data_IF_238697871836
#
_entry.id   IF_238697871836
#
_cell.length_a   1.000
_cell.length_b   1.000
_cell.length_c   1.000
_cell.angle_alpha   90.00
_cell.angle_beta   90.00
_cell.angle_gamma   90.00
#
_symmetry.space_group_name_H-M   'P 1'
#
loop_
_entity.id
_entity.type
_entity.pdbx_description
1 polymer ?
#
# COMPACT_ATOMS: atom_id res chain seq x y z
N UNK A 1 19.11 0.26 9.65
CA UNK A 1 17.98 -0.75 9.10
C UNK A 1 16.75 -1.38 10.05
N UNK A 2 15.47 -1.58 9.86
CA UNK A 2 14.44 -2.18 10.91
C UNK A 2 14.53 -3.71 10.62
N UNK A 3 14.62 -4.52 11.66
CA UNK A 3 14.23 -5.63 11.64
C UNK A 3 12.42 -5.84 11.40
N UNK A 4 12.15 -6.91 10.47
CA UNK A 4 11.33 -7.12 10.23
C UNK A 4 10.58 -8.31 11.45
N UNK A 5 9.82 -8.14 12.07
CA UNK A 5 9.21 -9.35 13.15
C UNK A 5 8.77 -10.23 12.16
N UNK A 6 8.97 -11.87 12.50
CA UNK A 6 8.89 -12.79 11.79
C UNK A 6 7.46 -13.45 12.10
N UNK A 7 6.86 -13.59 12.51
CA UNK A 7 5.72 -13.95 13.22
C UNK A 7 4.14 -14.35 12.74
N UNK A 8 3.67 -15.28 12.63
CA UNK A 8 2.27 -15.61 11.82
C UNK A 8 1.04 -14.66 12.38
N UNK A 9 0.33 -13.84 11.41
CA UNK A 9 -0.64 -13.07 11.67
C UNK A 9 -0.11 -11.81 12.10
N UNK A 10 0.75 -11.53 11.90
CA UNK A 10 1.43 -9.89 12.12
C UNK A 10 1.49 -9.48 10.59
N UNK A 11 1.12 -8.11 10.41
CA UNK A 11 1.45 -6.89 8.96
C UNK A 11 2.37 -6.09 9.81
N UNK A 12 3.30 -5.90 8.43
CA UNK A 12 4.25 -4.88 9.36
C UNK A 12 4.00 -3.92 8.15
N UNK A 13 4.27 -2.40 8.66
CA UNK A 13 3.82 -1.36 8.09
C UNK A 13 4.43 -1.05 6.76
N UNK A 14 3.67 -1.33 5.48
CA UNK A 14 4.28 -0.71 4.03
C UNK A 14 5.55 0.56 4.61
N UNK A 15 5.11 1.41 4.72
CA UNK A 15 6.17 2.57 4.72
C UNK A 15 6.56 3.06 6.29
N UNK A 16 7.67 3.51 6.48
CA UNK A 16 7.29 4.90 7.48
C UNK A 16 6.91 6.26 7.33
N UNK A 17 5.85 6.20 8.50
CA UNK A 17 5.16 7.50 8.30
C UNK A 17 3.78 7.97 9.29
N UNK A 18 3.23 8.39 9.02
CA UNK A 18 2.29 8.53 10.00
C UNK A 18 0.48 7.99 9.39
N UNK A 19 -0.11 6.92 10.46
CA UNK A 19 -1.43 6.50 10.00
C UNK A 19 -2.56 7.60 10.03
N UNK A 20 -2.77 7.93 8.95
CA UNK A 20 -3.82 9.02 8.55
C UNK A 20 -4.97 8.68 8.39
N UNK A 21 -5.64 7.44 8.45
CA UNK A 21 -6.90 7.14 7.96
C UNK A 21 -7.10 5.81 7.89
N UNK A 22 -8.07 5.33 9.08
CA UNK A 22 -8.45 3.58 9.16
C UNK A 22 -9.62 3.28 8.89
N UNK A 23 -10.13 2.90 8.34
CA UNK A 23 -11.98 2.98 7.53
C UNK A 23 -12.17 1.92 6.88
N UNK A 24 -13.52 1.58 6.22
CA UNK A 24 -13.66 0.86 5.36
C UNK A 24 -14.26 1.17 4.23
N UNK A 25 -13.63 0.88 3.23
CA UNK A 25 -14.12 1.77 1.70
C UNK A 25 -13.87 0.68 0.69
N UNK A 26 -14.49 0.57 -0.29
CA UNK A 26 -14.09 -0.36 -1.86
C UNK A 26 -12.70 0.18 -1.88
N UNK A 27 -12.57 -0.63 -2.56
CA UNK A 27 -11.00 -1.18 -2.70
C UNK A 27 -11.40 -0.73 -4.92
N UNK A 28 -10.17 -0.15 -5.00
CA UNK A 28 -9.79 0.50 -6.49
C UNK A 28 -10.08 -1.11 -7.15
N UNK A 29 -11.01 -0.62 -8.43
CA UNK A 29 -11.73 -1.60 -9.36
C UNK A 29 -9.68 -2.12 -9.85
N UNK A 30 -9.15 -1.49 -10.38
CA UNK A 30 -8.18 -2.26 -11.27
C UNK A 30 -7.52 -3.42 -10.23
N UNK A 31 -7.44 -3.20 -8.79
CA UNK A 31 -6.71 -4.07 -7.76
C UNK A 31 -7.71 -5.77 -8.19
N UNK A 32 -8.77 -5.78 -8.40
CA UNK A 32 -9.70 -7.23 -8.24
C UNK A 32 -10.00 -7.38 -7.22
N UNK A 33 -10.18 -6.95 -5.97
CA UNK A 33 -10.65 -7.40 -4.92
C UNK A 33 -12.14 -7.36 -4.59
N UNK A 34 -12.75 -7.31 -5.55
CA UNK A 34 -14.09 -7.20 -5.26
C UNK A 34 -14.41 -6.05 -5.33
N UNK A 35 -16.05 -6.44 -4.50
CA UNK A 35 -16.96 -5.32 -4.94
C UNK A 35 -17.87 -4.64 -3.65
N UNK A 36 -16.86 -5.26 -3.00
CA UNK A 36 -17.48 -5.01 -1.23
C UNK A 36 -16.26 -3.87 -0.48
N UNK A 37 -16.60 -3.44 0.71
CA UNK A 37 -15.87 -2.28 1.14
C UNK A 37 -14.97 -3.31 1.85
N UNK A 38 -13.55 -2.90 2.26
CA UNK A 38 -12.67 -3.70 2.58
C UNK A 38 -12.02 -2.94 3.54
N UNK A 39 -10.99 -3.17 5.26
CA UNK A 39 -10.35 -2.27 6.16
C UNK A 39 -9.18 -2.03 4.85
N UNK A 40 -9.34 -0.38 4.96
CA UNK A 40 -8.01 0.36 4.30
C UNK A 40 -7.45 1.20 5.95
N UNK A 41 -6.00 0.89 5.96
CA UNK A 41 -5.13 1.61 6.14
C UNK A 41 -4.09 2.47 5.83
N UNK A 42 -4.41 4.11 5.92
CA UNK A 42 -3.83 4.75 4.82
C UNK A 42 -2.20 5.32 5.67
N UNK A 43 -0.88 5.55 5.25
CA UNK A 43 -0.12 5.65 5.63
C UNK A 43 0.63 7.05 4.93
N UNK A 44 1.00 7.66 5.96
CA UNK A 44 1.04 9.39 4.88
C UNK A 44 2.29 9.32 4.92
N UNK A 45 3.16 9.79 4.36
CA UNK A 45 4.66 10.05 4.58
C UNK A 45 5.07 11.56 4.53
N UNK A 46 5.44 11.63 5.15
CA UNK A 46 6.30 13.14 5.64
C UNK A 46 6.98 13.60 4.62
N UNK A 47 7.15 15.31 4.74
CA UNK A 47 7.27 15.79 3.08
C UNK A 47 9.08 16.14 3.50
N UNK A 48 9.92 15.06 4.13
CA UNK A 48 11.21 15.44 4.09
C UNK A 48 12.11 14.11 3.37
N UNK A 49 11.68 13.17 3.08
CA UNK A 49 12.43 11.85 2.99
C UNK A 49 11.74 11.35 1.40
N UNK A 50 12.42 10.35 1.09
CA UNK A 50 12.19 9.40 0.02
C UNK A 50 11.87 8.21 0.98
N UNK A 51 10.44 7.43 0.80
CA UNK A 51 10.10 6.53 1.52
C UNK A 51 10.27 5.23 0.71
N UNK A 52 10.95 3.86 1.06
CA UNK A 52 10.90 2.49 0.89
C UNK A 52 9.40 1.98 1.35
N UNK A 53 8.77 1.40 0.29
CA UNK A 53 7.83 0.55 0.25
C UNK A 53 7.83 -0.80 0.68
N UNK A 54 7.16 -0.98 1.51
CA UNK A 54 7.36 -2.44 1.97
C UNK A 54 6.44 -3.57 2.31
N UNK A 55 6.20 -5.05 1.34
CA UNK A 55 5.10 -5.71 1.35
C UNK A 55 4.98 -6.07 2.90
N UNK A 56 4.07 -5.68 3.32
CA UNK A 56 3.32 -5.96 4.60
C UNK A 56 3.00 -7.08 5.30
N UNK A 57 2.90 -7.95 3.92
CA UNK A 57 2.62 -9.55 4.59
C UNK A 57 3.49 -10.22 3.34
N UNK A 58 3.91 -11.77 3.87
CA UNK A 58 4.41 -12.37 2.90
C UNK A 58 3.72 -12.79 1.63
N UNK A 59 3.89 -13.04 0.41
CA UNK A 59 2.77 -13.63 -0.13
C UNK A 59 3.68 -13.42 -1.69
N UNK A 60 2.81 -14.10 -2.93
CA UNK A 60 3.28 -13.87 -4.52
C UNK A 60 2.19 -12.81 -4.90
N UNK A 61 3.22 -11.84 -5.64
CA UNK A 61 2.24 -10.61 -6.56
C UNK A 61 1.87 -11.10 -7.38
N UNK A 62 0.62 -11.32 -7.13
CA UNK A 62 -0.45 -11.54 -8.91
C UNK A 62 -1.18 -10.52 -9.32
N UNK A 63 -0.95 -9.68 -9.07
CA UNK A 63 -1.01 -8.33 -9.66
C UNK A 63 -0.83 -7.15 -10.12
N UNK A 64 0.08 -6.02 -10.70
CA UNK A 64 0.23 -5.19 -10.27
C UNK A 64 -0.52 -3.98 -11.46
N UNK A 65 -1.18 -3.20 -11.18
CA UNK A 65 -2.16 -2.00 -11.77
C UNK A 65 -1.65 -0.70 -11.58
N UNK A 66 -0.80 0.30 -12.15
CA UNK A 66 -0.75 1.49 -12.75
C UNK A 66 -1.46 2.23 -13.10
N UNK A 67 -2.00 3.16 -12.44
CA UNK A 67 -2.99 4.41 -13.12
C UNK A 67 -2.46 5.91 -12.36
N UNK A 68 -2.54 6.22 -14.25
CA UNK A 68 -2.23 7.57 -14.28
C UNK A 68 -3.44 8.38 -13.76
N UNK A 69 -2.62 9.90 -13.27
CA UNK A 69 -3.67 10.31 -12.11
C UNK A 69 -3.43 12.29 -12.12
N UNK A 70 -3.85 12.27 -11.21
CA UNK A 70 -3.50 13.94 -10.34
C UNK A 70 -2.63 13.66 -9.81
N UNK A 71 -2.05 14.96 -9.14
CA UNK A 71 -1.13 15.22 -8.09
C UNK A 71 -1.65 16.38 -6.60
N UNK A 72 -2.76 15.57 -6.36
CA UNK A 72 -2.86 16.66 -5.14
C UNK A 72 -2.69 16.07 -4.06
N UNK A 73 -2.76 16.66 -2.54
CA UNK A 73 -2.22 16.65 -1.83
C UNK A 73 -2.91 15.48 -1.09
N UNK A 74 -1.68 13.99 -1.01
CA UNK A 74 -1.97 12.54 -0.55
C UNK A 74 -2.91 12.36 0.51
N UNK A 75 -2.45 13.64 1.67
CA UNK A 75 -3.68 14.01 2.85
C UNK A 75 -4.89 13.86 3.13
N UNK A 76 -5.21 14.26 1.46
CA UNK A 76 -6.90 14.03 1.34
C UNK A 76 -7.04 12.43 0.90
N UNK A 77 -8.38 12.54 1.60
CA UNK A 77 -8.63 11.06 0.90
C UNK A 77 -9.18 11.03 -0.76
N UNK A 78 -9.70 12.25 -1.07
CA UNK A 78 -9.70 12.17 -2.34
C UNK A 78 -8.47 11.26 -3.31
N UNK A 79 -7.37 11.93 -2.97
CA UNK A 79 -6.19 11.32 -3.68
C UNK A 79 -5.94 9.80 -3.93
N UNK A 80 -6.73 9.27 -3.23
CA UNK A 80 -6.76 7.67 -3.42
C UNK A 80 -7.65 7.64 -4.53
N UNK A 81 -8.48 8.28 -5.43
CA UNK A 81 -9.12 8.32 -6.25
C UNK A 81 -8.74 9.34 -7.51
N UNK A 82 -7.83 10.08 -7.45
CA UNK A 82 -8.17 11.27 -8.25
C UNK A 82 -6.32 11.19 -8.87
N UNK A 83 -5.14 10.76 -7.93
CA UNK A 83 -3.41 10.89 -8.17
C UNK A 83 -3.36 9.61 -8.87
N UNK A 84 -1.88 9.57 -9.30
CA UNK A 84 -1.49 8.81 -9.72
C UNK A 84 -0.89 7.47 -8.67
N UNK A 85 -1.77 6.24 -8.94
CA UNK A 85 -1.26 5.10 -8.27
C UNK A 85 -0.60 3.92 -8.83
N UNK A 86 -0.34 2.90 -8.11
CA UNK A 86 -0.08 2.06 -8.06
C UNK A 86 -0.40 0.66 -7.14
N UNK A 87 -0.96 -0.03 -7.98
CA UNK A 87 -1.68 -1.07 -7.02
C UNK A 87 -0.46 -2.36 -6.83
N UNK A 88 -0.62 -3.10 -5.67
CA UNK A 88 0.10 -4.99 -6.05
C UNK A 88 -0.93 -5.79 -5.25
N UNK A 89 -1.06 -6.31 -5.44
CA UNK A 89 -1.82 -7.37 -5.21
C UNK A 89 -1.04 -8.69 -4.22
N UNK A 90 -1.54 -9.33 -3.22
CA UNK A 90 -0.24 -9.97 -3.05
C UNK A 90 -0.97 -11.13 -2.18
N UNK A 91 -0.45 -12.51 -2.47
CA UNK A 91 -1.91 -13.80 -2.22
C UNK A 91 -0.77 -14.01 -1.45
N UNK A 92 -1.42 -13.57 0.44
CA UNK A 92 -0.78 -13.86 1.59
C UNK A 92 -1.37 -15.16 2.18
N UNK A 93 -1.23 -15.43 3.37
CA UNK A 93 -1.87 -16.56 3.98
C UNK A 93 -2.87 -16.86 4.08
N UNK A 94 -3.51 -15.41 4.38
CA UNK A 94 -4.75 -15.19 5.21
C UNK A 94 -5.55 -14.72 4.03
N UNK A 95 -5.30 -14.81 2.83
CA UNK A 95 -6.14 -13.58 2.05
C UNK A 95 -5.59 -12.90 0.90
N UNK A 96 -5.98 -12.06 -0.17
CA UNK A 96 -5.42 -11.52 -0.80
C UNK A 96 -5.02 -9.70 0.02
N UNK A 97 -3.74 -9.42 -0.46
CA UNK A 97 -3.77 -7.86 0.79
C UNK A 97 -3.32 -7.02 -0.56
N UNK A 98 -3.86 -5.81 -0.80
CA UNK A 98 -3.86 -4.79 -1.96
C UNK A 98 -2.78 -3.63 -1.56
N UNK A 99 -1.61 -3.12 -2.11
CA UNK A 99 -1.10 -2.06 -1.51
C UNK A 99 -1.00 -1.08 -2.24
N UNK A 100 -0.93 0.01 -2.00
CA UNK A 100 -1.44 1.06 -3.31
C UNK A 100 -0.48 2.09 -3.34
N UNK A 101 0.47 2.66 -3.60
CA UNK A 101 1.33 3.61 -3.79
C UNK A 101 0.60 4.94 -4.46
N UNK A 102 0.52 5.44 -4.12
CA UNK A 102 -0.39 6.95 -4.19
C UNK A 102 0.22 8.41 -4.19
N UNK A 103 0.86 8.46 -5.08
CA UNK A 103 1.36 10.20 -5.68
C UNK A 103 0.70 11.21 -4.93
N UNK A 104 1.71 12.32 -4.37
CA UNK A 104 1.36 13.67 -3.52
C UNK A 104 1.54 14.35 -4.13
N UNK A 105 1.29 15.91 -3.93
CA UNK A 105 1.67 16.65 -4.34
C UNK A 105 3.38 17.02 -5.14
N UNK A 106 3.72 17.01 -4.13
CA UNK A 106 5.74 16.83 -4.63
C UNK A 106 6.15 15.66 -5.39
N UNK A 107 5.42 14.28 -4.99
CA UNK A 107 5.80 13.08 -5.33
C UNK A 107 5.44 12.75 -6.83
N UNK A 108 5.91 12.74 -7.82
CA UNK A 108 5.73 12.92 -8.87
C UNK A 108 6.40 11.65 -9.77
N UNK A 109 6.94 10.70 -9.15
CA UNK A 109 7.46 9.31 -9.55
C UNK A 109 6.99 8.38 -8.62
N UNK A 110 6.77 7.34 -9.10
CA UNK A 110 6.13 6.16 -8.28
C UNK A 110 7.06 4.77 -8.68
N UNK A 111 8.19 4.56 -7.90
CA UNK A 111 9.08 3.23 -8.03
C UNK A 111 8.55 1.91 -7.80
N UNK A 112 8.39 1.07 -8.65
CA UNK A 112 7.75 -0.29 -8.35
C UNK A 112 8.79 -1.13 -8.73
N UNK A 113 9.74 -1.96 -7.92
CA UNK A 113 10.79 -3.00 -8.14
C UNK A 113 10.63 -4.74 -8.08
N UNK A 114 9.40 -4.75 -8.03
CA UNK A 114 8.54 -5.76 -7.98
C UNK A 114 7.90 -6.19 -9.69
N UNK A 115 7.49 -7.52 -9.60
CA UNK A 115 6.74 -8.12 -10.65
C UNK A 115 5.96 -8.81 -10.44
N UNK A 116 4.65 -9.43 -11.16
CA UNK A 116 3.75 -10.31 -10.89
C UNK A 116 4.59 -11.41 -11.33
N UNK A 117 4.37 -12.29 -10.27
CA UNK A 117 4.57 -13.68 -10.04
C UNK A 117 5.99 -13.25 -8.75
N UNK A 118 6.21 -12.85 -8.43
CA UNK A 118 6.89 -12.74 -7.48
C UNK A 118 6.73 -12.79 -6.40
N UNK A 119 7.62 -13.45 -5.37
CA UNK A 119 7.39 -14.09 -3.85
C UNK A 119 8.21 -13.09 -3.28
N UNK A 120 7.33 -12.32 -1.80
CA UNK A 120 7.85 -11.47 -1.71
C UNK A 120 7.48 -11.92 0.11
N UNK A 121 8.82 -11.18 0.62
CA UNK A 121 8.91 -11.96 2.24
C UNK A 121 7.81 -10.56 3.02
N UNK A 122 7.61 -10.87 4.09
CA UNK A 122 6.73 -9.87 4.97
C UNK A 122 8.19 -8.84 5.29
N UNK A 123 8.01 -7.51 4.89
CA UNK A 123 9.18 -5.97 5.31
C UNK A 123 9.94 -6.03 4.01
N UNK A 124 9.75 -7.09 2.51
CA UNK A 124 10.66 -7.03 1.81
C UNK A 124 10.54 -5.74 1.04
N UNK A 125 11.75 -4.77 0.45
CA UNK A 125 11.39 -3.84 -0.36
C UNK A 125 10.58 -3.73 -1.61
N UNK A 126 9.66 -3.25 -2.04
CA UNK A 126 8.99 -3.40 -3.44
C UNK A 126 8.95 -2.26 -3.74
N UNK A 127 9.51 -1.28 -3.59
CA UNK A 127 9.20 0.18 -4.20
C UNK A 127 9.68 1.31 -3.54
N UNK A 128 9.66 2.33 -3.97
CA UNK A 128 9.58 4.35 -3.38
C UNK A 128 8.81 4.73 -3.94
N UNK A 129 8.51 5.68 -2.84
CA UNK A 129 7.21 7.14 -3.38
C UNK A 129 8.24 8.48 -2.52
N UNK A 130 8.28 9.06 -2.83
CA UNK A 130 9.21 10.25 -2.44
C UNK A 130 8.05 11.31 -1.52
N UNK A 131 8.49 12.16 -0.63
CA UNK A 131 7.65 12.64 -0.04
C UNK A 131 6.81 13.46 0.14
N UNK A 132 5.65 13.48 0.92
CA UNK A 132 4.23 13.74 0.58
C UNK A 132 3.29 13.16 -0.17
N UNK A 133 3.21 11.77 -0.12
CA UNK A 133 2.77 10.34 -1.13
C UNK A 133 2.05 9.71 0.49
N UNK A 134 1.15 8.81 -0.20
CA UNK A 134 0.64 7.96 0.22
C UNK A 134 0.91 6.83 0.30
N UNK A 135 0.48 5.72 1.17
CA UNK A 135 0.21 4.14 0.75
C UNK A 135 -1.46 3.35 1.51
N UNK A 136 -1.76 3.33 0.99
CA UNK A 136 -3.10 2.55 1.17
C UNK A 136 -2.75 0.60 1.21
N UNK A 137 -3.14 0.37 2.61
CA UNK A 137 -3.34 -1.07 2.48
C UNK A 137 -4.55 -1.56 2.74
N UNK A 138 -5.03 -2.32 1.91
CA UNK A 138 -6.34 -2.93 1.71
C UNK A 138 -6.37 -4.81 2.14
N UNK A 139 -7.06 -4.78 3.25
CA UNK A 139 -6.84 -5.90 4.13
C UNK A 139 -8.01 -7.19 3.46
N UNK A 140 -8.03 -8.20 3.37
CA UNK A 140 -8.92 -9.39 3.40
C UNK A 140 -10.09 -9.42 4.38
N UNK A 141 -11.18 -9.68 4.50
CA UNK A 141 -12.42 -9.88 5.57
C UNK A 141 -11.75 -10.57 6.62
N UNK A 142 -12.35 -10.25 7.66
CA UNK A 142 -11.94 -10.75 8.84
C UNK A 142 -11.12 -10.05 9.63
N UNK A 143 -9.97 -9.14 8.89
CA UNK A 143 -8.46 -8.65 9.57
C UNK A 143 -8.98 -7.97 10.78
N UNK A 144 -8.65 -7.69 11.64
CA UNK A 144 -8.92 -7.08 13.24
C UNK A 144 -7.47 -5.79 13.38
N UNK A 145 -7.48 -4.69 13.78
CA UNK A 145 -6.39 -3.88 13.83
C UNK A 145 -5.77 -4.14 15.71
N UNK A 146 -4.88 -4.48 16.13
CA UNK A 146 -4.30 -4.89 17.15
C UNK A 146 -3.30 -3.43 17.51
N UNK A 147 -4.21 -2.90 18.46
CA UNK A 147 -3.27 -1.48 18.76
C UNK A 147 -2.88 -0.25 18.17
#
# INVERSE_FOLDING_TARGET
MRVTPVREGIVVSPADGRVSLISMVLPPAELGLGDKPLLRISVFMSVFNCHVNRAPVAGRVTRIAYRPGKFVNADLDKASVDNERNGVVLDGPHGQVGVVQIAGLVARRILCWTAEGADLSAGQRFGMIRFGSRVDVFFPPGVRILG
#
